data_IF_131208544274
#
_entry.id   IF_131208544274
#
_cell.length_a   1.000
_cell.length_b   1.000
_cell.length_c   1.000
_cell.angle_alpha   90.00
_cell.angle_beta   90.00
_cell.angle_gamma   90.00
#
_symmetry.space_group_name_H-M   'P 1'
#
loop_
_entity.id
_entity.type
_entity.pdbx_description
1 polymer ?
#
# COMPACT_ATOMS: atom_id res chain seq x y z
N UNK A 1 -25.84 0.07 9.96
CA UNK A 1 -25.44 -0.85 10.80
C UNK A 1 -24.41 -0.06 12.03
N UNK A 2 -25.01 -0.38 12.84
CA UNK A 2 -23.56 -0.09 14.21
C UNK A 2 -22.43 -0.88 13.99
N UNK A 3 -21.39 -0.38 13.42
CA UNK A 3 -19.98 -0.96 13.46
C UNK A 3 -19.51 -1.00 11.87
N UNK A 4 -20.07 -0.67 11.10
CA UNK A 4 -20.02 -0.33 9.63
C UNK A 4 -18.89 0.87 9.84
N UNK A 5 -17.41 0.76 9.03
CA UNK A 5 -16.81 1.94 8.87
C UNK A 5 -16.99 2.82 8.15
N UNK A 6 -17.21 4.45 9.55
CA UNK A 6 -17.57 5.31 8.46
C UNK A 6 -16.80 6.60 7.74
N UNK A 7 -17.67 7.11 7.02
CA UNK A 7 -16.45 7.89 6.31
C UNK A 7 -16.55 8.08 4.99
N UNK A 8 -16.57 9.17 3.90
CA UNK A 8 -16.45 9.13 2.40
C UNK A 8 -15.43 8.27 2.07
N UNK A 9 -14.28 8.93 2.20
CA UNK A 9 -12.66 8.64 1.90
C UNK A 9 -12.20 7.08 2.18
N UNK A 10 -11.83 6.37 1.40
CA UNK A 10 -11.55 4.71 1.85
C UNK A 10 -9.68 4.86 1.03
N UNK A 11 -9.34 3.95 1.82
CA UNK A 11 -7.53 3.25 0.48
C UNK A 11 -7.55 1.99 1.68
N UNK A 12 -6.90 1.03 0.78
CA UNK A 12 -6.84 -0.30 0.34
C UNK A 12 -5.12 -0.38 0.84
N UNK A 13 -4.88 -0.85 1.96
CA UNK A 13 -2.93 -0.98 2.02
C UNK A 13 -2.60 -2.81 2.23
N UNK A 14 -2.33 -2.98 0.88
CA UNK A 14 -1.51 -5.04 1.06
C UNK A 14 0.08 -4.91 1.49
N UNK A 15 0.35 -4.88 2.23
CA UNK A 15 1.94 -5.21 2.34
C UNK A 15 2.26 -6.54 2.45
N UNK A 16 1.27 -7.61 2.89
CA UNK A 16 1.42 -9.33 3.28
C UNK A 16 1.60 -9.60 1.58
N UNK A 17 2.76 -10.58 1.59
CA UNK A 17 2.78 -11.58 0.41
C UNK A 17 2.19 -12.77 0.63
N UNK A 18 1.30 -13.49 1.41
CA UNK A 18 0.74 -14.52 1.57
C UNK A 18 -0.10 -15.13 0.18
N UNK A 19 -0.01 -16.24 -0.17
CA UNK A 19 -0.82 -16.65 -1.10
C UNK A 19 -2.40 -15.87 -1.56
N UNK A 20 -2.96 -15.93 -0.36
CA UNK A 20 -4.39 -15.41 -0.33
C UNK A 20 -4.40 -13.97 -0.51
N UNK A 21 -3.46 -13.27 0.11
CA UNK A 21 -3.16 -11.42 -0.34
C UNK A 21 -3.36 -11.62 -1.35
N UNK A 22 -2.24 -12.10 -2.21
CA UNK A 22 -1.53 -12.13 -3.59
C UNK A 22 -3.34 -12.46 -4.64
N UNK A 23 -3.91 -12.87 -4.17
CA UNK A 23 -4.96 -13.41 -5.07
C UNK A 23 -5.93 -12.37 -5.04
N UNK A 24 -6.25 -11.93 -3.78
CA UNK A 24 -6.86 -10.53 -3.00
C UNK A 24 -7.14 -10.06 -4.17
N UNK A 25 -5.11 -9.35 -3.92
CA UNK A 25 -5.21 -8.15 -5.00
C UNK A 25 -5.14 -8.08 -6.51
N UNK A 26 -4.95 -9.29 -6.45
CA UNK A 26 -5.36 -10.17 -8.51
C UNK A 26 -6.59 -9.80 -8.30
N UNK A 27 -7.86 -9.88 -7.71
CA UNK A 27 -8.92 -9.38 -7.84
C UNK A 27 -9.38 -8.07 -7.80
N UNK A 28 -9.10 -7.71 -6.84
CA UNK A 28 -9.10 -6.22 -6.65
C UNK A 28 -8.80 -5.12 -7.80
N UNK A 29 -7.72 -5.71 -8.46
CA UNK A 29 -6.95 -4.45 -8.95
C UNK A 29 -7.32 -4.54 -10.35
N UNK A 30 -8.61 -5.58 -10.76
CA UNK A 30 -9.52 -5.52 -12.07
C UNK A 30 -10.39 -4.60 -12.27
N UNK A 31 -11.17 -4.28 -10.82
CA UNK A 31 -12.07 -3.38 -10.41
C UNK A 31 -12.00 -1.92 -9.46
N UNK A 32 -10.57 -1.68 -9.39
CA UNK A 32 -10.05 -0.21 -8.24
C UNK A 32 -8.81 0.48 -9.21
N UNK A 33 -8.42 1.50 -9.23
CA UNK A 33 -6.93 2.01 -8.99
C UNK A 33 -6.10 0.99 -8.51
N UNK A 34 -5.17 0.41 -8.85
CA UNK A 34 -3.93 -0.35 -7.98
C UNK A 34 -2.56 0.19 -8.35
N UNK A 35 -1.96 0.26 -7.36
CA UNK A 35 -0.37 0.66 -7.37
C UNK A 35 0.59 -0.18 -6.42
N UNK A 36 1.50 -0.06 -7.60
CA UNK A 36 2.73 -0.91 -6.55
C UNK A 36 3.28 0.30 -5.99
N UNK A 37 4.05 -0.34 -4.82
CA UNK A 37 4.62 0.70 -3.79
C UNK A 37 6.54 -1.00 -3.84
N UNK A 38 6.94 0.47 -4.67
CA UNK A 38 8.41 -0.46 -4.85
C UNK A 38 9.29 0.00 -3.60
N UNK A 39 10.10 -1.22 -3.52
CA UNK A 39 10.59 -1.42 -2.07
C UNK A 39 12.07 -0.79 -2.52
N UNK A 40 12.59 -0.41 -3.94
CA UNK A 40 13.70 0.27 -3.60
C UNK A 40 13.35 2.00 -3.56
N UNK A 41 12.26 2.13 -3.92
CA UNK A 41 11.71 3.61 -3.72
C UNK A 41 11.54 3.83 -2.08
N UNK A 42 11.08 3.48 -1.26
CA UNK A 42 11.11 2.72 0.00
C UNK A 42 12.37 2.96 0.57
N UNK A 43 13.58 2.74 0.22
CA UNK A 43 14.78 2.54 0.38
C UNK A 43 15.79 3.60 0.05
N UNK A 44 15.30 4.07 -0.82
CA UNK A 44 16.06 5.18 -1.21
C UNK A 44 15.67 6.78 -0.20
N UNK A 45 14.25 7.49 -0.22
CA UNK A 45 13.74 8.21 0.28
C UNK A 45 12.38 7.80 0.57
N UNK A 46 12.01 7.18 1.84
CA UNK A 46 10.52 6.67 2.11
C UNK A 46 9.90 7.78 2.40
N UNK A 47 9.71 8.93 2.87
CA UNK A 47 9.33 10.24 3.01
C UNK A 47 8.39 10.72 1.87
N UNK A 48 9.46 10.70 0.98
CA UNK A 48 9.19 11.58 -0.35
C UNK A 48 8.03 10.62 -0.86
N UNK A 49 8.74 9.37 -1.19
CA UNK A 49 7.97 8.56 -1.92
C UNK A 49 6.78 8.06 -1.38
N UNK A 50 6.29 8.16 -0.07
CA UNK A 50 4.70 8.42 0.77
C UNK A 50 4.25 9.43 0.15
N UNK A 51 4.60 10.75 0.00
CA UNK A 51 3.93 11.80 -0.50
C UNK A 51 3.35 11.50 -1.86
N UNK A 52 4.23 11.02 -2.49
CA UNK A 52 3.92 10.13 -3.96
C UNK A 52 2.97 9.58 -4.01
N UNK A 53 2.74 8.43 -3.54
CA UNK A 53 2.20 7.54 -3.29
C UNK A 53 0.59 8.01 -2.47
N UNK A 54 0.61 9.50 -1.87
CA UNK A 54 -0.66 9.93 -1.13
C UNK A 54 -1.09 10.57 -2.46
N UNK A 55 -0.25 11.42 -3.10
CA UNK A 55 -0.81 12.29 -3.97
C UNK A 55 -1.59 11.45 -5.36
N UNK A 56 -0.93 10.27 -5.48
CA UNK A 56 -1.58 9.28 -6.30
C UNK A 56 -2.96 8.62 -5.92
N UNK A 57 -2.92 8.66 -4.81
CA UNK A 57 -4.36 7.99 -3.63
C UNK A 57 -5.45 8.95 -3.94
N UNK A 58 -5.16 10.30 -4.01
CA UNK A 58 -5.97 11.12 -3.58
C UNK A 58 -6.57 11.70 -5.30
N UNK A 59 -5.61 11.30 -6.04
CA UNK A 59 -6.00 11.49 -7.64
C UNK A 59 -7.02 10.52 -7.77
N UNK A 60 -6.84 9.60 -7.07
CA UNK A 60 -8.12 8.34 -7.58
C UNK A 60 -8.94 7.71 -6.25
N UNK A 61 -9.11 9.15 -5.35
CA UNK A 61 -9.77 8.38 -4.43
C UNK A 61 -11.57 8.71 -4.45
N UNK A 62 -11.98 9.47 -6.01
CA UNK A 62 -13.30 9.30 -6.81
C UNK A 62 -13.52 8.19 -7.02
N UNK A 63 -12.81 7.32 -7.10
CA UNK A 63 -13.54 6.03 -7.59
C UNK A 63 -14.32 5.38 -7.47
N UNK A 64 -15.11 4.14 -7.99
CA UNK A 64 -16.29 3.68 -7.32
C UNK A 64 -15.69 2.55 -6.22
N UNK A 65 -14.35 2.23 -6.53
CA UNK A 65 -14.21 1.65 -5.23
C UNK A 65 -12.48 2.43 -4.70
N UNK A 66 -12.20 2.03 -3.54
CA UNK A 66 -10.85 2.60 -2.64
C UNK A 66 -10.06 2.02 -3.23
N UNK A 67 -9.33 2.99 -3.94
CA UNK A 67 -7.63 2.71 -4.47
C UNK A 67 -6.52 1.97 -3.68
N UNK A 68 -6.20 1.18 -4.17
CA UNK A 68 -5.12 -0.24 -3.59
C UNK A 68 -3.57 0.27 -3.90
N UNK A 69 -2.55 0.27 -3.08
CA UNK A 69 -1.55 0.83 -2.38
C UNK A 69 -1.10 -0.89 -2.37
N UNK A 70 -0.07 -1.56 -2.97
CA UNK A 70 0.10 -3.44 -2.25
C UNK A 70 1.65 -2.93 -3.03
N UNK A 71 2.44 -3.72 -1.95
CA UNK A 71 3.39 -4.28 -2.34
C UNK A 71 4.00 -5.27 -3.03
N UNK A 72 5.14 -5.16 -3.69
CA UNK A 72 5.36 -6.16 -4.90
C UNK A 72 5.34 -7.31 -4.49
N UNK A 73 5.08 -8.01 -5.25
CA UNK A 73 4.17 -9.60 -4.99
C UNK A 73 5.33 -10.40 -5.80
N UNK A 74 6.10 -9.82 -7.01
CA UNK A 74 6.98 -10.45 -7.31
C UNK A 74 8.31 -11.27 -6.97
N UNK A 75 8.04 -12.44 -6.59
CA UNK A 75 8.92 -13.27 -5.77
C UNK A 75 10.52 -13.16 -6.15
N UNK A 76 10.62 -12.94 -7.45
CA UNK A 76 11.86 -12.96 -8.34
C UNK A 76 12.75 -11.49 -8.35
N UNK A 77 11.84 -10.55 -8.37
CA UNK A 77 11.74 -9.35 -7.50
C UNK A 77 12.38 -8.84 -6.18
N UNK A 78 11.51 -9.67 -5.66
CA UNK A 78 11.49 -9.58 -3.47
C UNK A 78 12.97 -10.77 -3.49
N UNK A 79 13.51 -11.37 -3.98
CA UNK A 79 14.61 -11.70 -3.78
C UNK A 79 15.51 -11.41 -4.32
N UNK A 80 15.54 -10.66 -5.51
CA UNK A 80 16.67 -9.69 -5.79
C UNK A 80 17.33 -8.78 -4.88
N UNK A 81 16.11 -8.19 -4.76
CA UNK A 81 15.58 -7.08 -3.59
C UNK A 81 16.56 -7.67 -2.09
N UNK A 82 16.17 -9.01 -2.16
CA UNK A 82 16.44 -9.17 -0.48
C UNK A 82 17.78 -9.33 -0.62
N UNK A 83 18.45 -9.68 -1.30
CA UNK A 83 20.07 -10.46 -1.85
C UNK A 83 20.68 -9.47 -1.82
N UNK A 84 20.44 -8.15 -2.17
CA UNK A 84 21.41 -6.64 -2.73
C UNK A 84 20.96 -5.96 -1.29
N UNK A 85 19.74 -5.80 -0.51
CA UNK A 85 19.61 -4.88 0.29
C UNK A 85 19.30 -5.61 1.88
N UNK A 86 19.04 -6.85 1.84
CA UNK A 86 19.24 -7.53 3.05
C UNK A 86 17.16 -7.73 3.27
N UNK A 87 16.87 -9.08 3.75
CA UNK A 87 15.52 -9.09 3.98
C UNK A 87 14.81 -8.40 5.01
N UNK A 88 15.57 -8.37 5.99
CA UNK A 88 15.09 -7.40 7.52
C UNK A 88 14.86 -5.70 7.00
N UNK A 89 16.01 -5.26 6.25
CA UNK A 89 15.67 -3.64 5.75
C UNK A 89 14.40 -3.68 4.95
N UNK A 90 14.34 -4.66 3.77
CA UNK A 90 13.80 -4.40 3.25
C UNK A 90 12.22 -4.44 3.28
N UNK A 91 11.98 -5.52 4.11
CA UNK A 91 10.76 -5.27 4.69
C UNK A 91 10.15 -4.00 6.00
N UNK A 92 11.15 -3.67 6.69
CA UNK A 92 11.49 -2.36 7.92
C UNK A 92 10.79 -1.14 6.58
N UNK A 93 11.70 -0.53 5.57
CA UNK A 93 11.61 0.07 4.61
C UNK A 93 9.80 0.15 4.37
N UNK A 94 9.43 -0.37 3.87
CA UNK A 94 8.05 -0.90 3.06
C UNK A 94 7.35 -0.56 4.49
N UNK A 95 7.43 -1.21 5.94
CA UNK A 95 6.39 -0.96 6.93
C UNK A 95 6.38 0.68 7.08
N UNK A 96 7.69 0.79 7.17
CA UNK A 96 7.81 2.51 7.12
C UNK A 96 7.10 3.27 6.33
N UNK A 97 7.43 3.01 5.01
CA UNK A 97 6.66 3.80 4.07
C UNK A 97 4.85 3.78 3.86
N UNK A 98 4.55 2.23 4.48
CA UNK A 98 2.95 2.41 5.17
C UNK A 98 2.62 2.86 5.95
N UNK A 99 3.84 3.02 7.02
CA UNK A 99 3.14 3.76 7.97
C UNK A 99 3.12 5.41 7.63
N UNK A 100 4.16 6.20 7.32
CA UNK A 100 4.20 7.49 6.66
C UNK A 100 2.67 7.75 5.70
N UNK A 101 2.69 6.81 5.11
CA UNK A 101 1.32 7.13 3.73
C UNK A 101 0.02 6.46 4.78
N UNK A 102 0.26 6.24 5.71
CA UNK A 102 -1.35 6.16 6.88
C UNK A 102 -2.01 7.04 7.63
N UNK A 103 -0.38 7.53 7.71
CA UNK A 103 -0.70 8.85 8.41
C UNK A 103 -0.50 10.36 7.62
N UNK A 104 -0.21 10.19 6.66
CA UNK A 104 -0.53 11.66 5.73
C UNK A 104 -1.88 11.42 5.36
N UNK A 105 -2.29 10.16 4.40
CA UNK A 105 -4.13 9.82 4.28
C UNK A 105 -4.53 10.40 5.17
N UNK A 106 -4.41 10.23 6.14
CA UNK A 106 -5.39 10.48 7.90
C UNK A 106 -5.21 11.83 7.64
N UNK A 107 -4.27 12.96 7.71
CA UNK A 107 -4.03 14.31 8.06
C UNK A 107 -4.71 14.95 6.41
N UNK A 108 -4.45 14.19 5.75
CA UNK A 108 -5.89 14.85 4.45
C UNK A 108 -7.09 14.56 4.37
N UNK A 109 -7.66 13.71 5.81
CA UNK A 109 -9.39 13.13 6.06
C UNK A 109 -9.47 11.93 5.05
N UNK A 110 -9.10 10.83 5.04
CA UNK A 110 -9.01 9.98 4.77
C UNK A 110 -9.93 9.10 5.79
N UNK A 111 -10.31 7.85 5.75
CA UNK A 111 -10.99 8.12 7.28
C UNK A 111 -10.94 6.50 7.41
N UNK A 112 -11.15 5.89 6.41
CA UNK A 112 -11.14 4.39 6.52
C UNK A 112 -9.97 3.81 5.69
N UNK A 113 -9.17 2.96 6.35
CA UNK A 113 -8.21 1.91 5.81
C UNK A 113 -8.29 0.85 6.01
N UNK A 114 -8.12 -0.34 4.86
CA UNK A 114 -8.33 -1.48 4.77
C UNK A 114 -7.09 -2.10 4.78
N UNK A 115 -6.43 -2.51 5.77
CA UNK A 115 -5.43 -3.06 5.69
C UNK A 115 -5.18 -4.75 5.90
N UNK A 116 -4.41 -5.65 4.95
CA UNK A 116 -3.70 -6.73 4.44
C UNK A 116 -2.79 -6.85 4.65
N UNK A 117 -2.07 -7.42 6.22
CA UNK A 117 -1.05 -7.93 6.43
C UNK A 117 -0.66 -7.59 7.83
N UNK A 118 0.09 -8.47 8.32
CA UNK A 118 0.51 -7.85 10.37
C UNK A 118 1.05 -7.31 10.56
#
# INVERSE_FOLDING_TARGET
AAGAPQGGRAVVISGSCSTMTNRQVAAYRQQAAAKVVEVEACLADAQSYALQLCDWVEQNADGELAPLLFATSDAQQLQRIQQQYGAARSSEAVEYCFAAVARELQARGFQRFIVAGG
#
